data_IF_499946588943
#
_entry.id   IF_499946588943
#
_cell.length_a   1.000
_cell.length_b   1.000
_cell.length_c   1.000
_cell.angle_alpha   90.00
_cell.angle_beta   90.00
_cell.angle_gamma   90.00
#
_symmetry.space_group_name_H-M   'P 1'
#
loop_
_entity.id
_entity.type
_entity.pdbx_description
1 polymer ?
#
# COMPACT_ATOMS: atom_id res chain seq x y z
N UNK A 1 18.08 14.39 -40.38
CA UNK A 1 19.26 15.66 -41.03
C UNK A 1 18.32 15.93 -39.74
N UNK A 2 18.79 15.72 -38.33
CA UNK A 2 18.56 16.65 -37.14
C UNK A 2 17.67 17.17 -36.46
N UNK A 3 17.34 17.41 -34.98
CA UNK A 3 17.88 16.92 -34.03
C UNK A 3 16.83 17.28 -32.69
N UNK A 4 17.02 16.60 -31.65
CA UNK A 4 16.76 16.92 -30.28
C UNK A 4 15.31 17.39 -29.83
N UNK A 5 14.47 17.31 -29.11
CA UNK A 5 14.72 16.44 -27.51
C UNK A 5 14.35 17.43 -26.02
N UNK A 6 14.03 17.26 -25.43
CA UNK A 6 13.95 17.69 -23.79
C UNK A 6 12.37 17.77 -23.95
N UNK A 7 11.87 17.40 -22.71
CA UNK A 7 11.86 16.47 -21.23
C UNK A 7 11.51 18.20 -20.53
N UNK A 8 10.51 17.97 -19.74
CA UNK A 8 10.14 18.66 -18.75
C UNK A 8 9.40 18.03 -17.62
N UNK A 9 10.58 18.15 -16.54
CA UNK A 9 9.98 17.98 -14.97
C UNK A 9 9.68 19.28 -14.22
N UNK A 10 8.49 19.60 -13.44
CA UNK A 10 8.93 20.46 -12.57
C UNK A 10 9.09 20.40 -11.35
N UNK A 11 10.01 21.09 -11.01
CA UNK A 11 11.06 20.74 -9.81
C UNK A 11 10.09 22.22 -8.73
N UNK A 12 10.29 22.04 -7.54
CA UNK A 12 9.34 22.67 -6.22
C UNK A 12 9.87 24.34 -6.28
N UNK A 13 9.02 25.61 -6.43
CA UNK A 13 9.23 26.33 -6.19
C UNK A 13 9.00 27.07 -4.23
N UNK A 14 9.81 27.08 -3.74
CA UNK A 14 9.13 27.40 -2.27
C UNK A 14 9.43 28.78 -2.62
N UNK A 15 8.48 30.16 -2.17
CA UNK A 15 8.98 31.55 -2.35
C UNK A 15 7.75 31.90 -1.47
N UNK A 16 8.29 32.46 -0.29
CA UNK A 16 8.19 33.31 0.71
C UNK A 16 7.87 34.89 0.18
N UNK A 17 7.06 35.59 0.26
CA UNK A 17 7.15 37.06 0.27
C UNK A 17 6.93 37.66 1.78
N UNK A 18 7.42 38.50 2.08
CA UNK A 18 7.42 39.59 3.51
C UNK A 18 7.19 40.50 2.03
N UNK A 19 6.41 41.60 3.24
CA UNK A 19 5.63 42.95 2.67
C UNK A 19 4.84 43.74 4.17
N UNK A 20 5.32 44.97 4.10
CA UNK A 20 5.53 45.70 4.85
C UNK A 20 4.59 45.95 5.87
N UNK A 21 4.40 46.84 7.32
CA UNK A 21 4.52 48.29 7.63
C UNK A 21 3.24 48.40 7.49
N UNK A 22 2.22 48.78 8.79
CA UNK A 22 2.15 49.82 9.56
C UNK A 22 0.68 50.07 9.88
N UNK A 23 0.14 49.83 11.28
CA UNK A 23 -0.67 50.77 11.70
C UNK A 23 -0.67 50.22 13.39
N UNK A 24 -0.17 51.03 14.12
CA UNK A 24 -0.45 51.56 15.29
C UNK A 24 -1.90 51.25 16.35
N UNK A 25 -1.80 49.74 16.39
CA UNK A 25 -3.13 50.30 18.32
C UNK A 25 -2.11 49.76 19.16
N UNK A 26 -2.96 50.55 20.35
CA UNK A 26 -2.66 51.11 21.92
C UNK A 26 -2.46 49.83 22.34
N UNK A 27 -1.23 49.90 23.44
CA UNK A 27 -1.77 48.68 24.58
C UNK A 27 -2.57 48.86 25.67
N UNK A 28 -4.18 48.01 25.69
CA UNK A 28 -4.88 47.62 25.99
C UNK A 28 -4.62 46.87 27.42
N UNK A 29 -4.27 47.66 28.45
CA UNK A 29 -3.85 46.82 29.80
C UNK A 29 -5.29 46.33 30.45
N UNK A 30 -5.46 45.16 30.18
CA UNK A 30 -6.13 44.07 30.98
C UNK A 30 -5.81 43.81 31.95
N UNK A 31 -5.74 43.93 33.19
CA UNK A 31 -5.43 43.64 34.38
C UNK A 31 -6.22 42.14 34.48
N UNK A 32 -6.55 41.62 34.06
CA UNK A 32 -7.56 40.24 34.48
C UNK A 32 -6.66 38.95 35.61
N UNK A 33 -7.63 39.14 36.64
CA UNK A 33 -6.39 37.78 37.29
C UNK A 33 -7.28 36.52 36.95
N UNK A 34 -6.48 35.73 37.44
CA UNK A 34 -7.01 34.34 37.68
C UNK A 34 -6.96 33.85 36.72
N UNK A 35 -5.96 33.02 35.95
CA UNK A 35 -7.06 31.42 35.80
C UNK A 35 -5.39 30.70 35.21
N UNK A 36 -4.67 30.26 36.53
CA UNK A 36 -3.52 28.88 35.89
C UNK A 36 -4.48 28.09 35.63
N UNK A 37 -4.54 27.69 34.87
CA UNK A 37 -4.67 26.61 34.21
C UNK A 37 -3.84 25.62 32.67
N UNK A 38 -2.58 25.33 33.75
CA UNK A 38 -1.88 24.70 32.47
C UNK A 38 -2.45 23.81 31.41
N UNK A 39 -2.33 24.35 30.17
CA UNK A 39 -2.99 23.70 28.88
C UNK A 39 -2.41 22.03 28.76
N UNK A 40 -0.90 21.79 29.32
CA UNK A 40 -0.48 20.60 29.06
C UNK A 40 -2.07 19.64 29.92
N UNK A 41 -2.79 19.83 30.62
CA UNK A 41 -3.84 19.01 31.18
C UNK A 41 -5.79 18.74 30.45
N UNK A 42 -5.43 19.14 29.40
CA UNK A 42 -6.21 19.46 28.33
C UNK A 42 -6.35 18.21 27.24
N UNK A 43 -5.36 17.31 27.37
CA UNK A 43 -5.21 16.45 26.50
C UNK A 43 -4.87 15.08 27.10
N UNK A 44 -6.02 14.94 28.17
CA UNK A 44 -5.58 13.10 28.56
C UNK A 44 -6.54 12.46 27.19
N UNK A 45 -5.81 11.35 26.59
CA UNK A 45 -6.26 10.52 25.56
C UNK A 45 -6.85 9.61 26.72
N UNK A 46 -8.40 9.27 26.36
CA UNK A 46 -9.52 9.21 26.73
C UNK A 46 -8.73 7.41 26.70
N UNK A 47 -9.11 6.64 27.99
CA UNK A 47 -8.54 5.76 28.73
C UNK A 47 -8.23 4.71 27.52
N UNK A 48 -7.09 4.26 27.42
CA UNK A 48 -5.81 3.22 26.56
C UNK A 48 -6.88 1.68 27.32
N UNK A 49 -8.10 1.64 27.90
CA UNK A 49 -8.79 0.53 27.98
C UNK A 49 -8.79 -0.51 26.19
N UNK A 50 -7.27 -0.54 25.69
CA UNK A 50 -7.19 -1.27 24.67
C UNK A 50 -7.37 -2.50 25.36
N UNK A 51 -8.81 -2.89 25.03
CA UNK A 51 -8.92 -4.39 25.34
C UNK A 51 -7.96 -5.49 24.28
N UNK A 52 -6.72 -5.87 24.92
CA UNK A 52 -6.05 -6.75 24.51
C UNK A 52 -6.89 -8.33 24.90
N UNK A 53 -8.03 -8.43 25.05
CA UNK A 53 -8.59 -8.90 24.13
C UNK A 53 -7.73 -10.04 23.46
N UNK A 54 -6.82 -11.28 24.34
CA UNK A 54 -6.21 -11.97 23.14
C UNK A 54 -7.04 -12.93 22.84
N UNK A 55 -7.64 -12.40 21.75
CA UNK A 55 -8.86 -13.25 21.24
C UNK A 55 -8.04 -15.04 20.50
N UNK A 56 -8.28 -15.78 21.84
CA UNK A 56 -7.49 -16.84 21.70
C UNK A 56 -9.02 -17.91 20.65
N UNK A 57 -8.07 -17.57 18.94
CA UNK A 57 -8.98 -18.31 18.41
C UNK A 57 -9.14 -19.80 18.33
N UNK A 58 -9.91 -20.40 18.35
CA UNK A 58 -10.26 -22.15 17.77
C UNK A 58 -9.63 -22.48 16.56
N UNK A 59 -8.74 -23.93 16.82
CA UNK A 59 -8.64 -24.35 15.37
C UNK A 59 -9.70 -23.75 14.68
N UNK A 60 -10.96 -24.56 14.74
CA UNK A 60 -12.17 -24.19 13.75
C UNK A 60 -12.27 -22.83 13.23
N UNK A 61 -12.06 -21.60 13.71
CA UNK A 61 -12.48 -20.14 13.76
C UNK A 61 -11.39 -19.73 12.99
N UNK A 62 -9.84 -20.34 12.89
CA UNK A 62 -8.72 -20.09 12.07
C UNK A 62 -9.11 -21.10 10.50
N UNK A 63 -9.37 -21.94 10.80
CA UNK A 63 -10.06 -22.94 9.48
C UNK A 63 -10.76 -21.99 8.57
N UNK A 64 -11.85 -21.77 9.07
CA UNK A 64 -12.73 -20.84 8.49
C UNK A 64 -12.20 -19.71 8.02
N UNK A 65 -11.29 -18.91 8.45
CA UNK A 65 -10.38 -17.57 8.38
C UNK A 65 -9.57 -17.90 7.01
N UNK A 66 -8.72 -19.04 7.47
CA UNK A 66 -8.13 -19.28 6.22
C UNK A 66 -8.38 -19.85 4.89
N UNK A 67 -9.66 -20.48 5.10
CA UNK A 67 -10.24 -20.58 3.92
C UNK A 67 -11.12 -19.72 3.35
N UNK A 68 -11.55 -18.94 3.83
CA UNK A 68 -12.28 -17.35 3.40
C UNK A 68 -11.38 -16.41 2.68
N UNK A 69 -10.20 -16.38 3.31
CA UNK A 69 -8.89 -15.52 3.20
C UNK A 69 -8.00 -16.01 2.14
N UNK A 70 -8.20 -17.51 1.88
CA UNK A 70 -7.84 -18.23 0.87
C UNK A 70 -8.35 -17.81 -0.49
N UNK A 71 -9.47 -18.11 -0.21
CA UNK A 71 -10.35 -18.34 -1.29
C UNK A 71 -10.85 -17.11 -2.25
N UNK A 72 -10.60 -15.95 -1.27
CA UNK A 72 -10.69 -14.53 -1.69
C UNK A 72 -9.64 -14.32 -1.94
N UNK A 73 -8.32 -13.99 -1.59
CA UNK A 73 -7.11 -14.20 -2.37
C UNK A 73 -7.14 -14.42 -3.89
N UNK A 74 -7.10 -16.06 -3.86
CA UNK A 74 -6.91 -16.79 -5.05
C UNK A 74 -7.95 -16.38 -6.62
N UNK A 75 -9.66 -15.32 -5.69
CA UNK A 75 -10.48 -15.11 -6.65
C UNK A 75 -9.54 -13.87 -7.39
N UNK A 76 -9.18 -12.58 -6.80
CA UNK A 76 -8.56 -11.59 -6.98
C UNK A 76 -6.87 -11.86 -7.58
N UNK A 77 -6.42 -12.75 -7.25
CA UNK A 77 -5.28 -13.47 -7.82
C UNK A 77 -5.43 -13.72 -9.22
N UNK A 78 -6.60 -14.30 -9.33
CA UNK A 78 -6.99 -14.88 -10.34
C UNK A 78 -7.23 -14.01 -11.44
N UNK A 79 -8.18 -12.74 -10.95
CA UNK A 79 -8.40 -11.92 -12.05
C UNK A 79 -7.40 -10.61 -12.10
N UNK A 80 -6.51 -10.83 -11.78
CA UNK A 80 -5.74 -9.82 -11.63
C UNK A 80 -4.50 -10.38 -12.96
N UNK A 81 -4.29 -11.89 -12.67
CA UNK A 81 -3.49 -12.68 -13.59
C UNK A 81 -4.25 -12.76 -15.06
N UNK A 82 -5.83 -12.94 -15.30
CA UNK A 82 -6.53 -12.64 -16.75
C UNK A 82 -6.20 -11.55 -16.92
N UNK A 83 -6.06 -10.09 -16.26
CA UNK A 83 -6.24 -9.02 -16.58
C UNK A 83 -4.57 -8.61 -17.57
N UNK A 84 -3.80 -9.16 -16.52
CA UNK A 84 -1.77 -9.39 -17.32
C UNK A 84 -2.06 -9.80 -18.81
N UNK A 85 -2.73 -11.68 -18.67
CA UNK A 85 -2.87 -12.09 -20.16
C UNK A 85 -3.46 -11.23 -21.10
N UNK A 86 -4.40 -10.39 -20.54
CA UNK A 86 -5.34 -9.62 -21.70
C UNK A 86 -4.52 -8.26 -21.99
N UNK A 87 -3.70 -7.94 -21.49
CA UNK A 87 -2.74 -6.80 -21.50
C UNK A 87 -1.25 -7.04 -21.96
N UNK A 88 -0.95 -8.41 -22.58
CA UNK A 88 0.01 -9.05 -22.96
C UNK A 88 1.34 -9.50 -21.89
N UNK A 89 0.85 -8.86 -20.72
CA UNK A 89 1.93 -8.57 -19.59
C UNK A 89 2.43 -9.20 -18.53
N UNK A 90 3.60 -9.72 -18.95
CA UNK A 90 4.33 -11.17 -18.38
C UNK A 90 5.28 -10.45 -17.33
N UNK A 91 4.23 -9.76 -16.08
CA UNK A 91 4.78 -9.29 -14.57
C UNK A 91 5.56 -10.09 -13.85
N UNK A 92 5.17 -11.65 -14.19
CA UNK A 92 5.98 -12.51 -12.77
C UNK A 92 7.03 -13.47 -13.70
N UNK A 93 7.29 -13.11 -15.10
CA UNK A 93 8.13 -13.84 -15.65
C UNK A 93 8.19 -15.21 -15.86
N UNK A 94 6.86 -15.72 -16.05
CA UNK A 94 6.41 -17.01 -16.68
C UNK A 94 7.27 -17.43 -18.20
N UNK A 95 7.76 -16.35 -18.43
CA UNK A 95 8.32 -16.76 -19.74
C UNK A 95 9.71 -16.97 -19.63
N UNK A 96 10.55 -16.53 -18.55
CA UNK A 96 11.41 -17.74 -18.03
C UNK A 96 11.93 -18.70 -17.80
N UNK A 97 10.68 -19.10 -16.89
CA UNK A 97 10.38 -20.31 -16.68
C UNK A 97 10.25 -21.05 -17.63
N UNK A 98 8.86 -20.86 -18.43
CA UNK A 98 9.00 -21.63 -19.51
C UNK A 98 9.86 -21.88 -20.61
N UNK A 99 11.34 -20.54 -20.71
CA UNK A 99 12.15 -20.92 -21.52
C UNK A 99 13.47 -22.19 -20.96
N UNK A 100 12.75 -22.24 -19.63
CA UNK A 100 14.12 -22.97 -19.11
C UNK A 100 13.37 -24.64 -19.01
N UNK A 101 12.10 -24.53 -19.18
CA UNK A 101 12.03 -26.08 -19.74
C UNK A 101 11.93 -26.14 -21.45
N UNK A 102 12.06 -25.18 -21.97
CA UNK A 102 11.86 -25.28 -23.40
C UNK A 102 12.45 -24.67 -24.39
N UNK A 103 14.46 -25.03 -23.80
CA UNK A 103 15.00 -23.84 -24.71
C UNK A 103 15.42 -24.34 -26.24
N UNK A 104 14.97 -25.29 -26.61
CA UNK A 104 15.21 -25.57 -27.84
C UNK A 104 14.03 -24.69 -29.15
N UNK A 105 13.06 -24.37 -28.54
CA UNK A 105 11.54 -23.82 -29.23
C UNK A 105 11.52 -22.17 -28.72
N UNK A 106 12.03 -22.20 -27.77
CA UNK A 106 11.58 -20.53 -27.10
C UNK A 106 12.39 -19.48 -28.22
N UNK A 107 11.13 -18.44 -28.64
CA UNK A 107 11.22 -17.44 -29.01
C UNK A 107 10.61 -16.32 -28.16
N UNK A 108 11.04 -14.84 -28.05
CA UNK A 108 10.39 -14.14 -27.48
C UNK A 108 9.42 -13.45 -27.91
N UNK A 109 9.48 -13.89 -29.48
CA UNK A 109 8.10 -12.82 -30.62
C UNK A 109 7.15 -13.95 -30.10
N UNK A 110 7.50 -15.28 -30.10
CA UNK A 110 6.30 -16.53 -29.94
C UNK A 110 5.78 -16.25 -28.39
N UNK A 111 6.39 -16.15 -27.68
CA UNK A 111 5.97 -16.21 -26.10
C UNK A 111 4.93 -14.85 -25.94
N UNK A 112 5.34 -13.84 -26.98
CA UNK A 112 3.97 -12.44 -26.83
C UNK A 112 2.88 -13.21 -27.60
N UNK A 113 2.76 -14.14 -28.14
CA UNK A 113 1.37 -14.59 -28.35
C UNK A 113 1.31 -15.78 -28.11
N UNK A 114 1.70 -16.60 -27.29
CA UNK A 114 1.80 -17.98 -26.51
C UNK A 114 1.25 -17.44 -25.21
N UNK A 115 1.85 -16.42 -24.32
CA UNK A 115 1.23 -15.77 -23.05
C UNK A 115 -0.33 -15.42 -23.17
N UNK A 116 -0.96 -14.71 -23.62
CA UNK A 116 -2.50 -14.79 -24.02
C UNK A 116 -3.49 -15.68 -23.34
N UNK A 117 -2.53 -16.83 -24.27
CA UNK A 117 -3.88 -18.13 -24.76
C UNK A 117 -3.46 -19.09 -23.87
N UNK A 118 -2.48 -19.24 -22.74
CA UNK A 118 -2.16 -20.27 -22.03
C UNK A 118 -2.89 -20.47 -21.12
N UNK A 119 -3.51 -21.45 -20.94
CA UNK A 119 -4.62 -21.79 -19.56
C UNK A 119 -3.51 -21.76 -18.22
N UNK A 120 -3.42 -20.64 -16.98
CA UNK A 120 -3.28 -20.60 -15.91
C UNK A 120 -4.02 -21.10 -15.33
N UNK A 121 -3.35 -22.24 -14.28
CA UNK A 121 -4.09 -22.75 -12.98
C UNK A 121 -3.43 -22.08 -11.50
N UNK A 122 -4.08 -21.25 -10.89
CA UNK A 122 -3.73 -20.67 -9.92
C UNK A 122 -4.49 -21.31 -8.47
N UNK A 123 -3.67 -21.66 -7.44
CA UNK A 123 -3.82 -22.54 -6.35
C UNK A 123 -3.28 -21.59 -4.87
N UNK A 124 -3.79 -21.34 -4.02
CA UNK A 124 -3.27 -20.21 -2.87
C UNK A 124 -3.64 -21.21 -1.87
N UNK A 125 -2.06 -21.36 -1.13
CA UNK A 125 -2.86 -21.95 0.38
C UNK A 125 -1.99 -20.83 1.48
N UNK A 126 -3.34 -20.14 2.21
CA UNK A 126 -3.61 -19.29 3.32
C UNK A 126 -3.21 -19.97 4.71
N UNK A 127 -1.92 -19.51 5.24
CA UNK A 127 -1.55 -20.27 6.83
C UNK A 127 -1.45 -19.27 7.36
N UNK A 128 -2.57 -18.59 8.27
CA UNK A 128 -2.47 -17.67 9.59
C UNK A 128 -1.49 -18.36 10.66
N UNK A 129 -0.39 -17.83 11.05
CA UNK A 129 -0.03 -18.39 11.99
C UNK A 129 0.81 -17.07 13.29
N UNK A 130 0.21 -17.21 13.97
CA UNK A 130 0.32 -16.27 15.23
C UNK A 130 1.95 -16.33 15.85
N UNK A 131 2.42 -14.93 15.88
CA UNK A 131 3.63 -14.91 16.72
C UNK A 131 3.46 -13.67 17.83
N UNK A 132 4.16 -14.46 19.04
CA UNK A 132 3.83 -13.51 19.70
C UNK A 132 2.75 -13.92 21.51
N UNK A 133 3.88 -13.78 22.45
CA UNK A 133 2.99 -13.88 23.74
C UNK A 133 3.01 -12.36 24.14
N UNK A 134 2.27 -11.36 23.90
CA UNK A 134 2.29 -9.95 24.42
C UNK A 134 2.53 -10.30 25.59
N UNK A 135 3.71 -9.92 26.49
CA UNK A 135 3.71 -9.98 28.01
C UNK A 135 4.12 -8.29 28.30
#
# INVERSE_FOLDING_TARGET
>A
MLECGRDQRPDYCLGGRRGPSGERAAPVVATGSGCGGNIADLWKPPGEQATQTALKLNREDRRRINHAIGAHLEREMRRTLQKLQDYGADLLALGEVYRMYNPLTWEAAAWERLYPQIPIDLKVEFKMDNYGVFR
#
